data_IF_959795111902
#
_entry.id   IF_959795111902
#
_cell.length_a   1.000
_cell.length_b   1.000
_cell.length_c   1.000
_cell.angle_alpha   90.00
_cell.angle_beta   90.00
_cell.angle_gamma   90.00
#
_symmetry.space_group_name_H-M   'P 1'
#
loop_
_entity.id
_entity.type
_entity.pdbx_description
1 polymer ?
#
# COMPACT_ATOMS: atom_id res chain seq x y z
N UNK A 1 0.33 -17.98 18.94
CA UNK A 1 -0.67 -17.60 18.00
C UNK A 1 -0.51 -17.52 16.79
N UNK A 2 -1.18 -17.92 15.83
CA UNK A 2 -0.84 -17.88 14.80
C UNK A 2 -0.94 -16.08 14.35
N UNK A 3 -0.58 -15.02 14.44
CA UNK A 3 -0.66 -13.75 13.80
C UNK A 3 -1.40 -13.46 12.63
N UNK A 4 -1.27 -14.58 11.58
CA UNK A 4 -1.75 -14.68 10.05
C UNK A 4 -2.76 -15.56 9.99
N UNK A 5 -3.71 -15.38 9.42
CA UNK A 5 -4.83 -16.58 9.33
C UNK A 5 -4.14 -16.95 8.02
N UNK A 6 -4.43 -18.41 7.23
CA UNK A 6 -4.53 -18.79 6.19
C UNK A 6 -5.29 -18.50 4.45
N UNK A 7 -4.28 -17.09 4.18
CA UNK A 7 -4.73 -16.69 3.13
C UNK A 7 -4.60 -16.53 1.71
N UNK A 8 -3.89 -17.80 1.37
CA UNK A 8 -2.82 -17.91 -0.04
C UNK A 8 -3.77 -18.08 -1.05
N UNK A 9 -5.09 -18.54 -1.02
CA UNK A 9 -6.13 -18.70 -1.88
C UNK A 9 -6.71 -17.19 -2.26
N UNK A 10 -6.07 -16.00 -1.90
CA UNK A 10 -6.38 -14.74 -2.72
C UNK A 10 -5.42 -14.53 -3.42
N UNK A 11 -6.15 -14.20 -5.02
CA UNK A 11 -5.40 -14.49 -6.17
C UNK A 11 -5.51 -13.25 -6.80
N UNK A 12 -6.01 -11.97 -6.15
CA UNK A 12 -6.16 -10.55 -6.04
C UNK A 12 -4.55 -10.26 -7.16
N UNK A 13 -4.20 -9.14 -8.40
CA UNK A 13 -3.13 -8.94 -9.28
C UNK A 13 -1.90 -8.48 -7.71
N UNK A 14 -2.35 -7.17 -7.43
CA UNK A 14 -1.78 -6.74 -6.06
C UNK A 14 -1.35 -7.55 -4.98
N UNK A 15 -2.18 -8.66 -4.29
CA UNK A 15 -1.79 -9.62 -3.41
C UNK A 15 -1.01 -10.09 -3.85
N UNK A 16 -0.62 -10.85 -4.99
CA UNK A 16 0.04 -11.86 -5.21
C UNK A 16 1.47 -11.35 -5.94
N UNK A 17 1.70 -9.78 -6.29
CA UNK A 17 2.79 -9.26 -6.73
C UNK A 17 3.48 -8.71 -5.69
N UNK A 18 2.46 -8.19 -4.51
CA UNK A 18 3.21 -7.61 -3.51
C UNK A 18 3.54 -8.88 -2.42
N UNK A 19 3.21 -9.37 -2.30
CA UNK A 19 3.53 -11.10 -2.36
C UNK A 19 5.30 -11.29 -2.37
N UNK A 20 5.12 -11.57 -3.39
CA UNK A 20 6.40 -11.51 -4.05
C UNK A 20 7.78 -11.11 -3.86
N UNK A 21 7.40 -9.61 -3.39
CA UNK A 21 8.45 -8.67 -3.15
C UNK A 21 8.72 -8.75 -1.51
N UNK A 22 7.83 -9.57 -0.68
CA UNK A 22 8.05 -9.99 0.57
C UNK A 22 9.70 -10.30 1.05
N UNK A 23 10.26 -9.18 2.09
CA UNK A 23 11.51 -9.21 2.01
C UNK A 23 12.60 -8.54 1.20
N UNK A 24 11.93 -8.08 0.30
CA UNK A 24 12.58 -7.02 -0.62
C UNK A 24 12.52 -5.54 0.35
N UNK A 25 13.42 -4.93 -0.20
CA UNK A 25 13.94 -3.37 0.19
C UNK A 25 14.38 -2.72 1.82
N UNK A 26 15.19 -2.01 1.79
CA UNK A 26 15.06 -1.47 2.96
C UNK A 26 13.98 -0.38 3.17
N UNK A 27 13.28 0.28 3.93
CA UNK A 27 12.99 1.32 3.96
C UNK A 27 13.46 2.66 4.31
N UNK A 28 13.53 3.40 3.20
CA UNK A 28 14.28 4.87 2.59
C UNK A 28 13.06 5.55 2.19
N UNK A 29 13.53 7.26 2.62
CA UNK A 29 12.68 8.22 2.53
C UNK A 29 13.31 9.45 1.04
N UNK A 30 12.56 10.27 0.99
CA UNK A 30 12.86 11.17 0.57
C UNK A 30 13.70 10.79 -1.15
N UNK A 31 14.83 11.25 -1.39
CA UNK A 31 15.53 11.00 -2.99
C UNK A 31 15.70 9.30 -2.61
N UNK A 32 15.73 8.77 -1.65
CA UNK A 32 16.02 7.13 -1.17
C UNK A 32 14.74 6.25 -1.73
N UNK A 33 13.21 6.82 -1.68
CA UNK A 33 12.12 6.08 -1.94
C UNK A 33 12.04 5.67 -2.89
N UNK A 34 12.48 5.50 -4.02
CA UNK A 34 12.34 4.99 -5.47
C UNK A 34 13.95 4.38 -5.81
N UNK A 35 14.81 3.64 -4.78
CA UNK A 35 16.04 3.40 -5.35
C UNK A 35 15.62 1.77 -5.12
N UNK A 36 14.74 1.62 -6.04
CA UNK A 36 14.44 0.14 -6.69
C UNK A 36 14.96 -0.34 -8.08
N UNK A 37 15.55 0.58 -8.54
CA UNK A 37 16.08 0.20 -9.71
C UNK A 37 15.40 0.60 -11.29
N UNK A 38 14.84 -0.80 -11.39
CA UNK A 38 13.86 -1.16 -12.16
C UNK A 38 12.46 -1.60 -11.78
N UNK A 39 11.15 -0.79 -12.28
CA UNK A 39 10.27 -1.75 -12.10
C UNK A 39 9.71 -3.17 -12.11
N UNK A 40 10.17 -3.10 -13.45
CA UNK A 40 10.10 -4.50 -14.03
C UNK A 40 10.80 -5.75 -13.05
N UNK A 41 12.10 -5.34 -12.78
CA UNK A 41 13.08 -6.06 -12.15
C UNK A 41 13.67 -5.32 -10.77
N UNK A 42 12.59 -5.09 -9.42
CA UNK A 42 13.08 -4.70 -8.64
C UNK A 42 14.62 -4.99 -7.78
N UNK A 43 15.60 -4.09 -7.52
CA UNK A 43 16.21 -4.91 -6.58
C UNK A 43 16.21 -5.39 -4.84
N UNK A 44 15.83 -6.36 -5.24
CA UNK A 44 15.96 -6.74 -2.93
C UNK A 44 17.05 -6.02 -2.19
N UNK A 45 17.63 -5.13 -2.33
CA UNK A 45 18.74 -4.45 -1.40
C UNK A 45 18.23 -2.64 -1.87
N UNK A 46 17.19 -2.48 -2.62
CA UNK A 46 16.86 -1.59 -3.21
C UNK A 46 16.09 -0.52 -1.90
N UNK A 47 16.06 0.57 -2.26
CA UNK A 47 15.29 1.87 -1.59
C UNK A 47 13.47 1.69 -1.81
N UNK A 48 12.71 1.70 -0.90
CA UNK A 48 11.05 1.95 -0.82
C UNK A 48 11.12 2.79 0.25
N UNK A 49 9.78 3.51 0.48
CA UNK A 49 8.61 4.18 1.08
C UNK A 49 7.27 3.54 0.74
N UNK A 50 6.17 3.39 2.18
CA UNK A 50 4.79 3.17 1.86
C UNK A 50 4.30 3.38 0.94
N UNK A 51 4.31 4.34 0.00
CA UNK A 51 3.44 4.81 -0.89
C UNK A 51 4.26 4.72 -2.17
N UNK A 52 5.48 4.37 -2.46
CA UNK A 52 6.21 4.23 -3.56
C UNK A 52 6.30 2.61 -3.47
N UNK A 53 6.56 1.81 -2.42
CA UNK A 53 5.71 0.43 -2.25
C UNK A 53 4.56 0.10 -3.14
N UNK A 54 3.46 0.81 -3.27
CA UNK A 54 1.85 0.61 -3.19
C UNK A 54 1.83 1.44 -5.03
N UNK A 55 2.88 2.44 -5.63
CA UNK A 55 2.85 2.42 -6.59
C UNK A 55 3.66 1.69 -7.46
N UNK A 56 4.79 0.88 -6.63
CA UNK A 56 5.38 -0.12 -7.39
C UNK A 56 4.53 -1.14 -7.80
N UNK A 57 3.95 -2.16 -6.99
CA UNK A 57 2.78 -2.82 -7.30
C UNK A 57 1.95 -3.07 -8.09
N UNK A 58 1.50 -1.40 -7.77
CA UNK A 58 0.25 -1.06 -8.53
C UNK A 58 1.00 -0.82 -10.23
N UNK A 59 1.97 -0.47 -10.61
CA UNK A 59 2.51 -0.19 -11.86
C UNK A 59 2.96 -1.54 -12.47
N UNK A 60 3.27 -2.74 -11.42
CA UNK A 60 3.75 -3.87 -11.51
C UNK A 60 2.11 -4.81 -12.39
N UNK A 61 1.25 -4.29 -11.74
CA UNK A 61 -0.22 -4.84 -12.07
C UNK A 61 -0.94 -4.52 -13.48
N UNK A 62 0.13 -3.34 -14.06
CA UNK A 62 -0.59 -2.72 -15.09
C UNK A 62 -1.97 -1.36 -15.06
N UNK A 63 -1.94 -1.20 -13.53
CA UNK A 63 -2.56 -0.13 -13.04
C UNK A 63 -2.53 1.47 -13.65
N UNK A 64 -3.27 2.27 -13.83
CA UNK A 64 -2.72 3.86 -14.16
C UNK A 64 -1.79 3.88 -12.73
N UNK A 65 -1.18 4.27 -12.83
CA UNK A 65 0.51 5.24 -11.41
C UNK A 65 0.62 6.42 -12.03
N UNK A 66 0.76 7.03 -13.46
CA UNK A 66 1.66 7.41 -13.72
C UNK A 66 3.19 7.35 -13.92
N UNK A 67 4.04 8.26 -14.37
CA UNK A 67 5.26 7.80 -14.66
C UNK A 67 6.26 8.04 -13.10
N UNK A 68 5.67 9.04 -11.74
CA UNK A 68 6.44 9.66 -10.44
C UNK A 68 5.32 8.83 -9.37
N UNK A 69 6.35 8.05 -8.60
CA UNK A 69 5.64 7.27 -7.80
C UNK A 69 5.22 8.33 -6.41
N UNK A 70 4.00 7.62 -6.21
CA UNK A 70 2.76 8.14 -5.12
C UNK A 70 3.58 8.93 -4.25
N UNK A 71 2.86 10.27 -3.48
CA UNK A 71 3.05 10.48 -1.81
C UNK A 71 1.91 9.89 -1.04
N UNK A 72 1.54 9.54 -0.11
CA UNK A 72 0.48 8.88 0.95
C UNK A 72 -0.47 10.62 0.77
N UNK A 73 -0.72 11.56 0.64
CA UNK A 73 -1.27 12.59 0.92
C UNK A 73 -1.79 12.53 -0.37
N UNK A 74 -1.69 12.51 -1.55
CA UNK A 74 -1.60 12.16 -2.88
C UNK A 74 -2.73 11.46 -3.17
N UNK A 75 -2.06 9.82 -2.44
CA UNK A 75 -3.34 8.59 -2.74
C UNK A 75 -4.36 8.74 -2.14
N UNK A 76 -4.35 9.61 -0.64
CA UNK A 76 -5.46 9.84 -0.12
C UNK A 76 -6.75 10.76 -1.19
N UNK A 77 -6.04 12.51 -1.25
CA UNK A 77 -6.71 13.20 -2.05
C UNK A 77 -7.25 12.61 -3.80
N UNK A 78 -6.53 11.69 -4.31
CA UNK A 78 -7.05 11.15 -5.66
C UNK A 78 -8.49 9.87 -5.54
N UNK A 79 -8.04 9.50 -4.14
CA UNK A 79 -8.71 8.65 -3.35
C UNK A 79 -10.36 9.71 -3.45
N UNK A 80 -10.51 10.28 -2.97
CA UNK A 80 -11.65 11.58 -2.36
C UNK A 80 -12.32 12.18 -3.33
N UNK A 81 -11.33 12.39 -4.52
CA UNK A 81 -11.64 13.90 -5.82
C UNK A 81 -11.34 13.24 -6.50
N UNK A 82 -10.07 12.99 -6.95
CA UNK A 82 -9.94 13.17 -8.65
C UNK A 82 -9.98 11.90 -9.38
N UNK A 83 -9.90 10.43 -8.49
CA UNK A 83 -10.20 9.27 -8.89
C UNK A 83 -9.22 8.79 -10.13
N UNK A 84 -7.75 9.29 -10.30
CA UNK A 84 -7.43 9.10 -11.42
C UNK A 84 -6.69 7.34 -11.08
N UNK A 85 -6.37 7.67 -10.23
CA UNK A 85 -5.66 6.37 -9.37
C UNK A 85 -6.37 5.43 -8.31
N UNK A 86 -7.12 5.84 -7.57
CA UNK A 86 -8.06 5.52 -6.78
C UNK A 86 -9.36 5.74 -6.29
N UNK A 87 -9.89 5.11 -5.79
CA UNK A 87 -11.74 5.36 -5.29
C UNK A 87 -11.49 5.21 -3.89
N UNK A 88 -12.48 6.04 -3.41
CA UNK A 88 -12.71 6.06 -1.97
C UNK A 88 -13.92 4.58 -1.74
N UNK A 89 -14.06 3.80 -0.39
CA UNK A 89 -14.79 2.74 -0.60
C UNK A 89 -15.12 2.59 0.76
N UNK A 90 -16.08 2.23 1.15
CA UNK A 90 -16.41 1.83 2.60
C UNK A 90 -16.14 0.81 3.01
N UNK A 91 -15.61 0.93 4.21
CA UNK A 91 -15.10 -0.25 4.87
C UNK A 91 -15.89 -1.55 5.14
N UNK A 92 -16.86 -1.63 5.07
CA UNK A 92 -17.67 -3.31 4.21
C UNK A 92 -17.40 -3.71 3.15
N UNK A 93 -16.99 -2.70 2.12
CA UNK A 93 -16.71 -3.24 0.52
C UNK A 93 -15.18 -3.43 0.59
N UNK A 94 -13.91 -3.52 1.39
CA UNK A 94 -13.15 -3.89 1.02
C UNK A 94 -12.94 -5.35 1.34
N UNK A 95 -11.93 -5.43 -0.02
CA UNK A 95 -11.16 -7.02 -0.04
C UNK A 95 -9.71 -6.89 -0.71
N UNK A 96 -9.45 -8.04 -0.60
CA UNK A 96 -8.31 -8.32 -0.82
C UNK A 96 -7.51 -7.19 -2.02
N UNK A 97 -6.21 -6.45 -2.50
CA UNK A 97 -5.66 -6.11 -3.21
C UNK A 97 -6.38 -4.51 -3.01
N UNK A 98 -7.31 -4.38 -2.32
CA UNK A 98 -7.93 -2.58 -1.93
C UNK A 98 -6.40 -2.23 -1.29
N UNK A 99 -6.24 -0.61 -1.20
CA UNK A 99 -5.67 -0.07 -0.09
C UNK A 99 -5.75 0.59 1.10
N UNK A 100 -4.96 0.53 2.18
CA UNK A 100 -5.65 1.30 3.03
C UNK A 100 -4.42 3.02 3.01
N UNK A 101 -5.55 3.94 3.33
CA UNK A 101 -4.68 4.86 3.53
C UNK A 101 -4.43 5.84 4.92
N UNK A 102 -3.94 5.93 5.90
CA UNK A 102 -3.86 7.17 7.03
C UNK A 102 -2.69 7.93 7.04
N UNK A 103 -3.90 9.48 6.86
CA UNK A 103 -3.17 10.34 7.43
C UNK A 103 -3.14 11.33 8.24
N UNK A 104 -2.51 11.99 8.90
CA UNK A 104 -2.40 12.96 9.82
C UNK A 104 -1.93 13.93 9.19
N UNK A 105 -2.69 15.71 10.08
CA UNK A 105 -2.09 16.63 9.13
C UNK A 105 -1.63 16.46 7.58
N UNK A 106 -0.20 16.89 7.68
CA UNK A 106 -0.08 16.74 6.08
C UNK A 106 0.08 15.58 5.37
N UNK A 107 0.06 14.46 5.85
CA UNK A 107 0.59 13.02 5.57
C UNK A 107 1.63 12.51 5.24
N UNK A 108 2.72 13.30 5.58
CA UNK A 108 4.71 13.20 4.95
C UNK A 108 4.77 12.60 6.53
N UNK A 109 6.03 11.48 6.38
CA UNK A 109 6.83 10.70 7.29
C UNK A 109 6.00 9.99 8.32
N UNK A 110 5.81 10.14 9.61
CA UNK A 110 5.85 9.33 10.74
C UNK A 110 3.83 10.03 10.42
N UNK A 111 3.62 10.84 10.00
CA UNK A 111 2.23 11.43 9.63
C UNK A 111 0.99 10.98 8.29
N UNK A 112 1.78 9.77 7.75
CA UNK A 112 1.17 9.09 7.02
C UNK A 112 1.78 8.36 6.92
N UNK A 113 0.93 6.89 6.42
CA UNK A 113 1.08 5.56 6.06
C UNK A 113 0.18 4.69 5.45
N UNK A 114 0.33 4.04 4.12
CA UNK A 114 -0.02 3.25 3.47
C UNK A 114 0.14 1.65 3.20
N UNK A 115 -0.74 0.93 3.04
CA UNK A 115 -0.41 -0.31 2.43
C UNK A 115 -1.70 -1.03 2.19
N UNK A 116 -1.56 -2.58 1.44
CA UNK A 116 -1.99 -3.22 0.01
C UNK A 116 -2.99 -4.21 0.98
N UNK A 117 -4.07 -4.27 1.22
CA UNK A 117 -5.15 -5.36 1.76
C UNK A 117 -4.92 -6.71 1.14
N UNK A 118 -4.07 -7.58 2.35
CA UNK A 118 -4.02 -8.99 2.24
C UNK A 118 -4.86 -9.90 2.86
N UNK A 119 -5.75 -9.90 2.84
CA UNK A 119 -6.83 -10.93 3.60
C UNK A 119 -8.38 -10.35 3.57
N UNK A 120 -9.30 -11.15 4.09
CA UNK A 120 -10.72 -10.83 4.75
C UNK A 120 -10.36 -9.67 5.14
N UNK A 121 -11.49 -8.24 5.03
CA UNK A 121 -11.68 -7.54 6.06
C UNK A 121 -11.83 -7.69 7.67
N UNK A 122 -10.93 -7.06 8.50
CA UNK A 122 -11.29 -7.42 9.74
C UNK A 122 -11.40 -6.34 10.59
N UNK A 123 -11.88 -5.26 10.30
CA UNK A 123 -11.32 -4.03 10.78
C UNK A 123 -9.48 -3.72 11.26
N UNK A 124 -9.35 -3.80 12.66
CA UNK A 124 -7.94 -3.86 12.93
C UNK A 124 -6.98 -4.97 12.95
N UNK A 125 -7.90 -6.01 12.79
CA UNK A 125 -6.97 -7.13 12.76
C UNK A 125 -6.74 -7.78 11.04
N UNK A 126 -7.18 -6.66 9.90
CA UNK A 126 -7.36 -7.01 8.62
C UNK A 126 -6.00 -7.29 8.39
N UNK A 127 -5.34 -8.17 7.47
CA UNK A 127 -3.41 -8.54 7.10
C UNK A 127 -3.53 -7.47 5.90
N UNK A 128 -2.13 -6.96 5.81
CA UNK A 128 -1.53 -6.31 4.97
C UNK A 128 -0.35 -6.31 4.60
N UNK A 129 -0.03 -5.87 3.51
CA UNK A 129 1.33 -6.38 3.33
C UNK A 129 2.34 -4.91 3.10
N UNK A 130 2.89 -4.47 3.75
CA UNK A 130 3.50 -3.00 4.12
C UNK A 130 5.00 -2.84 4.02
N UNK A 131 5.30 -1.78 4.16
CA UNK A 131 7.25 -1.31 4.68
C UNK A 131 6.92 -0.37 5.39
N UNK A 132 7.63 -0.35 6.28
CA UNK A 132 7.52 0.91 7.26
C UNK A 132 6.66 1.16 8.59
N UNK A 133 5.83 0.68 8.46
CA UNK A 133 4.79 0.75 9.27
C UNK A 133 4.93 0.24 10.66
N UNK A 134 6.13 -0.53 11.04
CA UNK A 134 6.17 -1.26 12.35
C UNK A 134 8.14 -0.82 12.81
N UNK A 135 8.24 -1.11 13.96
CA UNK A 135 9.63 0.06 14.35
C UNK A 135 10.01 -1.09 14.98
N UNK A 136 11.33 -1.82 14.73
CA UNK A 136 12.25 -0.79 13.65
C UNK A 136 11.94 -1.27 12.26
N UNK A 137 12.00 -0.10 11.53
CA UNK A 137 11.24 0.12 10.06
C UNK A 137 12.08 -1.55 9.18
N UNK A 138 11.45 -2.44 9.02
CA UNK A 138 11.86 -3.45 8.42
C UNK A 138 11.57 -3.28 6.83
N UNK A 139 11.87 -4.45 5.91
CA UNK A 139 11.59 -4.97 4.40
C UNK A 139 10.39 -4.94 4.27
N UNK A 140 9.36 -5.29 3.34
CA UNK A 140 8.34 -5.72 2.75
C UNK A 140 8.18 -7.08 3.45
N UNK A 141 6.54 -6.81 4.40
CA UNK A 141 6.51 -8.01 5.55
C UNK A 141 4.52 -7.87 5.51
N UNK A 142 4.13 -8.97 5.73
CA UNK A 142 2.50 -8.99 6.43
C UNK A 142 3.15 -8.45 7.39
N UNK A 143 1.48 -7.76 8.05
CA UNK A 143 1.42 -6.93 8.96
C UNK A 143 -0.31 -7.18 9.11
N UNK A 144 -0.55 -6.82 10.34
CA UNK A 144 -2.54 -5.97 10.26
C UNK A 144 -2.71 -4.30 10.80
N UNK A 145 -3.63 -4.05 10.01
CA UNK A 145 -3.88 -2.61 10.35
C UNK A 145 -3.42 -2.03 11.77
N UNK A 146 -4.28 -2.69 12.77
CA UNK A 146 -4.20 -1.91 13.80
C UNK A 146 -2.82 -1.68 14.34
N UNK A 147 -1.90 -2.61 13.75
CA UNK A 147 -0.24 -2.69 14.36
C UNK A 147 0.17 -1.35 13.91
N UNK A 148 0.62 -2.46 12.22
CA UNK A 148 1.21 -1.23 11.14
C UNK A 148 0.67 0.85 11.28
N UNK A 149 -0.18 0.85 12.00
CA UNK A 149 -0.87 2.05 11.80
C UNK A 149 -1.43 2.59 13.29
N UNK A 150 -1.31 1.94 14.36
CA UNK A 150 -1.13 1.77 15.15
C UNK A 150 -1.10 3.51 16.05
N UNK A 151 -0.02 4.16 15.66
CA UNK A 151 0.02 6.09 16.10
C UNK A 151 -1.15 6.72 15.34
N UNK A 152 -0.88 6.52 14.30
CA UNK A 152 -1.77 7.13 13.10
C UNK A 152 -3.50 6.57 13.59
N UNK A 153 -3.89 5.91 14.00
CA UNK A 153 -4.97 5.44 14.33
C UNK A 153 -5.31 6.49 15.86
N UNK A 154 -4.86 7.01 16.38
CA UNK A 154 -5.31 8.25 17.51
C UNK A 154 -5.68 8.99 16.85
N UNK A 155 -5.20 9.64 15.82
CA UNK A 155 -5.57 11.07 15.30
C UNK A 155 -6.06 10.82 14.00
N UNK A 156 -4.97 9.97 13.20
CA UNK A 156 -5.91 10.44 11.72
C UNK A 156 -7.27 9.44 11.17
N UNK A 157 -7.50 9.21 10.50
CA UNK A 157 -8.94 8.82 9.76
C UNK A 157 -8.41 8.02 8.63
N UNK A 158 -8.58 6.93 8.56
CA UNK A 158 -8.62 5.63 7.59
C UNK A 158 -9.39 6.12 6.53
N UNK A 159 -8.49 5.68 5.50
CA UNK A 159 -9.43 6.00 3.91
C UNK A 159 -9.05 4.76 3.08
N UNK A 160 -10.37 4.00 2.74
CA UNK A 160 -10.14 2.82 2.19
C UNK A 160 -10.26 3.40 0.63
N UNK A 161 -9.22 2.73 -0.09
CA UNK A 161 -9.28 2.98 -1.89
C UNK A 161 -9.08 1.41 -2.75
N UNK A 162 -9.55 1.91 -3.38
CA UNK A 162 -9.70 0.59 -4.80
C UNK A 162 -9.16 1.66 -6.28
N UNK A 163 -8.08 0.62 -5.92
CA UNK A 163 -7.30 0.91 -7.20
C UNK A 163 -8.03 0.99 -8.33
N UNK A 164 -7.90 1.91 -9.48
CA UNK A 164 -8.57 1.82 -10.49
C UNK A 164 -8.07 1.24 -11.75
N UNK A 165 -8.06 0.42 -13.03
CA UNK A 165 -7.43 -0.37 -13.83
C UNK A 165 -7.59 1.13 -14.74
N UNK A 166 -6.39 0.89 -15.95
CA UNK A 166 -6.14 1.51 -17.32
C UNK A 166 -7.95 0.77 -17.49
N UNK A 167 -9.03 1.94 -18.13
CA UNK A 167 -9.75 1.74 -19.07
C UNK A 167 -9.41 1.69 -20.25
N UNK A 168 -8.10 1.33 -20.84
CA UNK A 168 -7.95 1.17 -22.35
C UNK A 168 -8.40 -0.16 -22.68
N UNK A 169 -10.24 -0.54 -22.69
CA UNK A 169 -10.36 -0.96 -23.87
C UNK A 169 -11.24 -0.27 -24.74
N UNK A 170 -10.64 -0.55 -25.83
CA UNK A 170 -11.58 0.14 -26.97
C UNK A 170 -11.37 1.65 -27.06
N UNK A 171 -10.13 1.77 -27.91
CA UNK A 171 -10.36 2.91 -29.21
C UNK A 171 -9.75 2.24 -30.27
#
# INVERSE_FOLDING_TARGET
>A
MNKFVNDERYSAPLVKDGRKLMGFFTYGTNEERTLYNDWHHPDKNGKADCSSFVWLVMKRCGYNVGDTPFSTPEMEEDAKKNHVFFKKILAKNVKPGDVVIVNEGVGYGSNGHTAIIDGHYRGRHTQIIEIGGIKPNGPVHRSVIGESFASLLKAGRITYARPVKNNWKNS
#
